data_IF_762841534484
#
_entry.id   IF_762841534484
#
_cell.length_a   1.000
_cell.length_b   1.000
_cell.length_c   1.000
_cell.angle_alpha   90.00
_cell.angle_beta   90.00
_cell.angle_gamma   90.00
#
_symmetry.space_group_name_H-M   'P 1'
#
loop_
_entity.id
_entity.type
_entity.pdbx_description
1 polymer ?
#
# COMPACT_ATOMS: atom_id res chain seq x y z
N UNK A 1 18.26 62.57 -40.56
CA UNK A 1 16.76 61.60 -40.77
C UNK A 1 18.00 60.31 -41.64
N UNK A 2 17.45 59.15 -40.80
CA UNK A 2 18.35 58.32 -40.65
C UNK A 2 17.17 56.94 -40.45
N UNK A 3 16.60 56.10 -40.78
CA UNK A 3 15.62 55.03 -40.69
C UNK A 3 16.19 53.36 -39.81
N UNK A 4 15.49 53.89 -39.07
CA UNK A 4 15.59 52.44 -37.65
C UNK A 4 15.18 50.86 -38.79
N UNK A 5 16.25 50.42 -38.74
CA UNK A 5 16.30 48.66 -39.20
C UNK A 5 15.76 47.93 -38.05
N UNK A 6 14.31 47.06 -37.65
CA UNK A 6 14.02 46.18 -37.03
C UNK A 6 14.75 45.38 -37.43
N UNK A 7 15.72 44.54 -36.76
CA UNK A 7 16.08 43.23 -36.93
C UNK A 7 15.29 42.07 -35.98
N UNK A 8 14.44 41.33 -36.88
CA UNK A 8 13.37 40.45 -36.06
C UNK A 8 14.27 39.06 -36.31
N UNK A 9 14.96 39.09 -34.79
CA UNK A 9 15.67 37.62 -35.01
C UNK A 9 14.83 36.25 -34.68
N UNK A 10 14.80 35.45 -36.03
CA UNK A 10 14.33 33.92 -35.92
C UNK A 10 14.87 33.04 -34.78
N UNK A 11 14.29 32.88 -33.35
CA UNK A 11 14.18 31.71 -32.65
C UNK A 11 13.98 30.52 -33.02
N UNK A 12 14.60 29.48 -33.21
CA UNK A 12 14.76 28.01 -33.47
C UNK A 12 14.22 27.29 -32.51
N UNK A 13 12.50 27.22 -32.61
CA UNK A 13 11.75 26.98 -31.52
C UNK A 13 11.46 25.51 -31.84
N UNK A 14 12.40 24.88 -32.25
CA UNK A 14 12.43 22.88 -33.18
C UNK A 14 13.50 21.88 -32.07
N UNK A 15 13.83 22.34 -31.51
CA UNK A 15 14.29 21.36 -29.88
C UNK A 15 14.46 21.49 -29.12
N UNK A 16 13.68 22.35 -28.73
CA UNK A 16 13.78 23.08 -27.12
C UNK A 16 12.36 22.10 -26.83
N UNK A 17 11.20 22.66 -27.49
CA UNK A 17 10.19 21.91 -26.97
C UNK A 17 9.90 20.39 -26.77
N UNK A 18 11.07 19.43 -27.51
CA UNK A 18 11.03 18.06 -27.09
C UNK A 18 11.73 17.65 -25.52
N UNK A 19 12.79 19.03 -25.53
CA UNK A 19 13.08 18.63 -23.92
C UNK A 19 12.54 18.54 -22.95
N UNK A 20 11.11 19.50 -22.90
CA UNK A 20 10.49 20.27 -22.13
C UNK A 20 9.28 18.80 -22.19
N UNK A 21 9.22 17.69 -23.09
CA UNK A 21 8.00 16.57 -23.52
C UNK A 21 8.75 16.08 -22.51
N UNK A 22 10.21 15.40 -22.70
CA UNK A 22 10.81 14.09 -21.94
C UNK A 22 10.83 14.92 -20.58
N UNK A 23 10.97 16.14 -19.91
CA UNK A 23 11.10 15.75 -18.07
C UNK A 23 9.22 15.77 -17.70
N UNK A 24 8.61 16.10 -19.05
CA UNK A 24 7.22 15.79 -17.86
C UNK A 24 6.84 14.41 -18.14
N UNK A 25 7.28 13.22 -18.79
CA UNK A 25 7.68 12.41 -18.69
C UNK A 25 7.91 11.45 -17.42
N UNK A 26 9.73 12.08 -16.98
CA UNK A 26 9.94 11.65 -16.05
C UNK A 26 9.66 12.73 -14.77
N UNK A 27 8.80 13.20 -14.65
CA UNK A 27 7.56 13.10 -13.35
C UNK A 27 6.67 11.99 -13.30
N UNK A 28 7.50 10.81 -13.21
CA UNK A 28 6.42 9.35 -13.24
C UNK A 28 6.72 9.76 -11.42
N UNK A 29 5.29 9.38 -11.02
CA UNK A 29 4.35 9.61 -10.03
C UNK A 29 5.71 8.64 -9.19
N UNK A 30 6.45 9.04 -8.46
CA UNK A 30 6.73 8.68 -7.17
C UNK A 30 5.35 8.51 -6.41
N UNK A 31 4.60 7.28 -6.17
CA UNK A 31 4.10 6.70 -5.08
C UNK A 31 4.35 6.87 -3.40
N UNK A 32 4.74 8.45 -3.20
CA UNK A 32 5.11 9.29 -2.21
C UNK A 32 3.96 8.32 -0.99
N UNK A 33 4.80 7.34 -0.10
CA UNK A 33 4.29 7.02 0.94
C UNK A 33 3.60 8.56 1.50
N UNK A 34 2.30 8.61 1.96
CA UNK A 34 1.73 9.60 2.05
C UNK A 34 2.10 9.44 3.74
N UNK A 35 2.45 10.21 4.62
CA UNK A 35 3.19 11.00 5.49
C UNK A 35 2.21 10.47 6.82
N UNK A 36 1.24 10.50 6.24
CA UNK A 36 0.07 10.35 7.33
C UNK A 36 -0.38 8.74 7.84
N UNK A 37 -0.01 7.78 6.37
CA UNK A 37 0.17 6.21 6.54
C UNK A 37 0.43 6.03 7.41
N UNK A 38 2.00 6.65 7.69
CA UNK A 38 3.27 6.31 8.47
C UNK A 38 3.00 5.73 9.74
N UNK A 39 1.93 6.16 10.63
CA UNK A 39 1.41 5.89 12.10
C UNK A 39 0.28 4.66 11.53
N UNK A 40 -0.13 4.66 10.74
CA UNK A 40 -1.40 3.19 10.09
C UNK A 40 -0.16 2.08 9.93
N UNK A 41 0.36 2.43 9.10
CA UNK A 41 2.16 1.39 8.87
C UNK A 41 2.68 0.92 10.00
N UNK A 42 3.52 1.60 11.20
CA UNK A 42 3.83 1.45 12.35
C UNK A 42 3.04 0.30 13.32
N UNK A 43 1.89 0.85 13.40
CA UNK A 43 0.83 -0.17 14.48
C UNK A 43 0.50 -1.28 13.37
N UNK A 44 0.34 -1.41 12.38
CA UNK A 44 -0.34 -2.58 11.52
C UNK A 44 0.74 -3.65 11.81
N UNK A 45 2.18 -2.75 11.28
CA UNK A 45 3.46 -4.02 12.11
C UNK A 45 3.49 -5.06 12.66
N UNK A 46 3.10 -4.99 14.09
CA UNK A 46 2.87 -5.71 15.20
C UNK A 46 2.02 -6.87 14.78
N UNK A 47 0.72 -6.78 13.88
CA UNK A 47 -0.20 -7.77 13.65
C UNK A 47 0.58 -8.60 12.29
N UNK A 48 1.67 -8.51 11.77
CA UNK A 48 2.33 -9.24 10.14
C UNK A 48 2.23 -10.47 10.54
N UNK A 49 2.07 -11.16 11.73
CA UNK A 49 2.57 -12.96 11.98
C UNK A 49 0.71 -13.14 11.28
N UNK A 50 -0.10 -12.58 12.05
CA UNK A 50 -1.71 -13.07 11.90
C UNK A 50 -2.05 -12.93 10.79
N UNK A 51 -1.22 -11.69 9.57
CA UNK A 51 -1.87 -11.39 8.64
C UNK A 51 -1.40 -12.27 8.02
N UNK A 52 -0.20 -12.49 7.70
CA UNK A 52 0.96 -13.52 6.84
C UNK A 52 0.22 -15.31 7.14
N UNK A 53 0.12 -15.48 8.47
CA UNK A 53 -0.06 -16.72 8.83
C UNK A 53 -1.42 -17.19 8.99
N UNK A 54 -2.56 -16.07 9.47
CA UNK A 54 -3.54 -16.35 9.91
C UNK A 54 -3.46 -16.59 11.42
N UNK A 55 -5.00 -17.17 11.70
CA UNK A 55 -4.82 -17.51 13.10
C UNK A 55 -3.89 -18.65 13.31
N UNK A 56 -3.41 -19.36 12.45
CA UNK A 56 -2.24 -21.18 12.73
C UNK A 56 -1.80 -20.99 14.28
N UNK A 57 -1.41 -19.69 14.16
CA UNK A 57 -0.49 -19.31 15.56
C UNK A 57 -1.71 -19.02 16.85
N UNK A 58 -2.86 -18.87 16.45
CA UNK A 58 -3.56 -18.50 17.84
C UNK A 58 -4.09 -17.28 17.56
N UNK A 59 -4.13 -16.90 19.25
CA UNK A 59 -4.82 -15.61 19.65
C UNK A 59 -4.06 -13.99 19.30
N UNK A 60 -4.01 -12.86 18.34
CA UNK A 60 -3.47 -11.51 18.22
C UNK A 60 -3.12 -11.60 19.22
N UNK A 61 -1.91 -11.01 19.42
CA UNK A 61 -0.97 -10.79 20.43
C UNK A 61 -1.60 -9.09 21.05
N UNK A 62 -1.08 -9.13 22.66
CA UNK A 62 -1.82 -7.53 23.01
C UNK A 62 -1.34 -6.15 22.15
N UNK A 63 0.00 -6.00 21.64
CA UNK A 63 0.54 -5.35 20.66
C UNK A 63 0.11 -4.99 19.37
N UNK A 64 -0.54 -6.16 18.58
CA UNK A 64 -1.48 -6.52 17.43
C UNK A 64 -2.53 -5.51 17.64
N UNK A 65 -3.77 -5.92 18.85
CA UNK A 65 -4.26 -5.43 19.01
C UNK A 65 -4.91 -4.06 19.60
N UNK A 66 -3.94 -3.76 20.00
CA UNK A 66 -3.58 -2.36 20.90
C UNK A 66 -3.11 -1.33 19.11
N UNK A 67 -2.38 -1.68 18.04
CA UNK A 67 -2.27 -1.39 17.14
C UNK A 67 -3.67 -1.41 16.31
N UNK A 68 -4.33 -2.43 16.31
CA UNK A 68 -5.49 -2.24 15.57
C UNK A 68 -6.47 -0.92 16.03
N UNK A 69 -6.24 -1.20 17.40
CA UNK A 69 -7.42 0.33 18.17
C UNK A 69 -6.86 1.67 17.45
N UNK A 70 -5.57 1.85 17.25
CA UNK A 70 -5.06 2.92 17.27
C UNK A 70 -5.06 3.49 15.69
N UNK A 71 -5.61 2.20 15.20
CA UNK A 71 -5.59 2.67 13.82
C UNK A 71 -7.50 3.14 13.23
N UNK A 72 -8.27 2.57 14.51
CA UNK A 72 -9.60 2.90 14.49
C UNK A 72 -9.60 4.53 14.78
N UNK A 73 -8.87 4.85 16.14
CA UNK A 73 -8.36 6.29 16.05
C UNK A 73 -8.03 7.25 15.23
N UNK A 74 -6.79 6.69 13.59
CA UNK A 74 -6.47 7.15 13.02
C UNK A 74 -7.94 7.68 11.76
N UNK A 75 -8.59 6.32 11.84
CA UNK A 75 -9.77 6.88 10.91
C UNK A 75 -10.57 7.70 11.13
N UNK A 76 -10.70 7.92 12.82
CA UNK A 76 -11.75 8.89 12.95
C UNK A 76 -10.81 10.11 12.83
N UNK A 77 -9.41 10.45 12.84
CA UNK A 77 -8.93 11.23 12.30
C UNK A 77 -8.69 11.74 11.15
N UNK A 78 -8.31 10.71 10.19
CA UNK A 78 -8.13 11.05 8.92
C UNK A 78 -8.83 10.70 7.83
N UNK A 79 -10.19 10.27 8.60
CA UNK A 79 -11.60 9.37 7.40
C UNK A 79 -11.33 7.94 7.21
N UNK A 80 -12.04 6.87 7.27
CA UNK A 80 -12.09 5.96 6.69
C UNK A 80 -11.65 5.56 5.40
N UNK A 81 -11.95 6.27 4.06
CA UNK A 81 -11.49 5.77 3.16
C UNK A 81 -9.84 5.90 2.88
N UNK A 82 -9.70 6.85 3.87
CA UNK A 82 -7.75 7.51 3.70
C UNK A 82 -6.91 6.29 4.74
N UNK A 83 -7.48 5.80 5.76
CA UNK A 83 -7.12 4.84 6.68
C UNK A 83 -7.06 3.39 6.26
N UNK A 84 -8.18 3.28 5.48
CA UNK A 84 -8.58 1.68 4.54
C UNK A 84 -7.39 2.11 3.38
N UNK A 85 -7.20 2.57 2.56
CA UNK A 85 -5.84 3.12 1.56
C UNK A 85 -4.40 2.67 2.55
N UNK A 86 -4.23 3.51 3.53
CA UNK A 86 -2.90 3.01 3.96
C UNK A 86 -2.71 1.14 4.52
N UNK A 87 -3.86 0.93 5.44
CA UNK A 87 -3.67 -0.20 5.71
C UNK A 87 -3.58 -1.20 4.86
N UNK A 88 -4.90 -1.22 3.27
CA UNK A 88 -4.25 -1.90 2.45
C UNK A 88 -3.05 -1.68 1.41
N UNK A 89 -2.19 -0.69 1.31
CA UNK A 89 -0.99 0.00 0.87
C UNK A 89 -0.34 -0.74 1.71
N UNK A 90 -0.32 -0.39 3.32
CA UNK A 90 0.75 -1.47 3.88
C UNK A 90 0.95 -2.94 4.11
N UNK A 91 -0.39 -3.35 3.98
CA UNK A 91 -0.48 -4.72 3.91
C UNK A 91 0.16 -5.80 2.48
N UNK A 92 -0.07 -4.90 1.60
CA UNK A 92 -0.05 -5.48 0.03
C UNK A 92 2.19 -5.08 -0.19
N UNK A 93 2.57 -3.95 0.58
CA UNK A 93 4.17 -3.35 0.47
C UNK A 93 4.83 -4.10 1.04
N UNK A 94 4.23 -4.28 2.71
CA UNK A 94 5.15 -4.53 3.70
C UNK A 94 5.07 -5.70 4.07
N UNK A 95 3.60 -6.61 4.19
CA UNK A 95 3.12 -8.02 4.83
C UNK A 95 3.51 -8.76 3.75
N UNK A 96 2.21 -8.93 2.95
CA UNK A 96 2.69 -9.60 1.83
C UNK A 96 3.73 -9.63 0.68
N UNK A 97 4.23 -8.45 0.48
CA UNK A 97 5.74 -8.50 -0.76
C UNK A 97 6.61 -9.28 -0.46
N UNK A 98 6.62 -10.15 0.62
CA UNK A 98 7.99 -10.55 1.08
C UNK A 98 8.08 -12.05 0.61
N UNK A 99 7.21 -12.36 0.04
CA UNK A 99 6.82 -14.01 -0.32
C UNK A 99 7.22 -14.27 -1.78
N UNK A 100 7.17 -12.79 -3.01
CA UNK A 100 6.84 -12.77 -3.98
C UNK A 100 8.29 -12.87 -4.94
N UNK A 101 9.47 -12.53 -4.07
CA UNK A 101 10.92 -12.76 -4.30
C UNK A 101 11.71 -14.04 -3.65
N UNK A 102 10.83 -15.15 -3.21
CA UNK A 102 11.85 -16.44 -2.68
C UNK A 102 11.35 -17.03 -4.40
N UNK A 103 11.21 -16.46 -5.52
CA UNK A 103 11.37 -17.78 -7.06
C UNK A 103 12.40 -16.93 -7.87
N UNK A 104 13.97 -16.56 -7.11
CA UNK A 104 14.99 -16.86 -7.96
C UNK A 104 16.44 -16.65 -7.38
N UNK A 105 17.08 -17.39 -7.23
CA UNK A 105 18.54 -17.90 -6.55
C UNK A 105 18.58 -18.56 -5.66
N UNK A 106 18.65 -20.16 -5.51
CA UNK A 106 18.76 -21.16 -4.55
C UNK A 106 18.50 -22.52 -4.85
N UNK A 107 19.12 -23.64 -5.35
CA UNK A 107 19.14 -24.64 -5.86
C UNK A 107 19.23 -25.39 -4.37
N UNK A 108 18.12 -26.81 -4.83
CA UNK A 108 18.44 -27.63 -4.12
C UNK A 108 16.94 -28.03 -2.62
N UNK A 109 16.45 -29.35 -3.21
CA UNK A 109 16.41 -30.52 -2.48
C UNK A 109 14.60 -30.88 -2.38
N UNK A 110 14.40 -32.05 -3.32
CA UNK A 110 13.11 -32.75 -2.79
C UNK A 110 12.79 -32.85 -1.68
N UNK A 111 11.04 -32.08 -1.31
CA UNK A 111 10.68 -32.48 -0.29
C UNK A 111 9.38 -31.63 -0.45
N UNK A 112 8.47 -33.02 -0.50
CA UNK A 112 7.12 -33.37 -0.33
C UNK A 112 6.62 -31.96 -0.78
N UNK A 113 5.15 -32.78 -1.45
CA UNK A 113 4.28 -31.12 -1.98
C UNK A 113 3.61 -30.46 -1.20
N UNK A 114 4.05 -29.21 -1.17
CA UNK A 114 2.84 -28.41 -0.01
C UNK A 114 1.87 -28.22 -0.72
N UNK A 115 0.76 -28.52 -0.69
CA UNK A 115 -0.46 -28.54 -1.00
C UNK A 115 -0.61 -26.76 -0.89
N UNK A 116 -0.58 -26.60 -2.76
CA UNK A 116 -0.82 -25.06 -2.76
C UNK A 116 -2.26 -24.61 -2.66
N UNK A 117 -3.12 -25.58 -1.43
CA UNK A 117 -4.45 -24.67 -1.16
C UNK A 117 -4.15 -24.20 -0.03
N UNK A 118 -3.56 -22.78 -0.22
CA UNK A 118 -3.80 -21.53 0.70
C UNK A 118 -5.21 -21.83 1.08
N UNK A 119 -5.14 -21.98 2.82
CA UNK A 119 -6.74 -22.45 3.27
C UNK A 119 -7.49 -21.42 2.76
N UNK A 120 -8.37 -22.01 2.33
CA UNK A 120 -10.24 -21.37 2.13
C UNK A 120 -10.84 -20.58 3.28
N UNK A 121 -9.91 -19.21 3.67
CA UNK A 121 -10.54 -18.20 4.48
C UNK A 121 -11.41 -17.51 3.81
N UNK A 122 -12.43 -18.30 3.79
CA UNK A 122 -13.22 -17.40 2.61
C UNK A 122 -14.30 -16.40 3.49
N UNK A 123 -13.60 -15.77 4.35
CA UNK A 123 -13.36 -14.28 5.26
C UNK A 123 -12.49 -13.83 4.97
N UNK A 124 -12.17 -12.38 4.63
CA UNK A 124 -11.22 -11.59 4.96
C UNK A 124 -10.48 -11.51 6.12
N UNK A 125 -9.28 -11.97 6.55
CA UNK A 125 -8.73 -11.94 7.60
C UNK A 125 -8.37 -10.92 8.37
N UNK A 126 -8.25 -9.55 8.35
CA UNK A 126 -8.35 -8.77 8.56
C UNK A 126 -9.56 -8.04 9.09
N UNK A 127 -11.38 -8.88 9.10
CA UNK A 127 -11.88 -8.55 9.40
C UNK A 127 -12.10 -9.60 10.34
N UNK A 128 -11.78 -10.73 10.48
CA UNK A 128 -11.67 -12.02 11.60
C UNK A 128 -10.43 -10.98 12.82
N UNK A 129 -9.28 -10.48 12.34
CA UNK A 129 -8.82 -9.87 13.39
C UNK A 129 -9.40 -8.60 14.34
N UNK A 130 -10.28 -8.28 13.55
CA UNK A 130 -10.86 -7.08 13.80
C UNK A 130 -11.82 -7.16 14.99
N UNK A 131 -12.45 -8.84 14.44
CA UNK A 131 -13.18 -8.99 15.37
C UNK A 131 -12.81 -9.59 17.18
N UNK A 132 -11.63 -10.23 16.77
CA UNK A 132 -10.84 -11.09 17.63
C UNK A 132 -10.40 -9.78 19.03
N UNK A 133 -9.90 -8.79 18.37
CA UNK A 133 -9.63 -7.95 18.67
C UNK A 133 -10.17 -6.83 19.54
N UNK A 134 -11.71 -7.22 19.15
CA UNK A 134 -13.46 -6.27 19.43
C UNK A 134 -13.12 -4.80 18.97
N UNK A 135 -12.84 -5.00 17.72
CA UNK A 135 -12.63 -3.38 17.24
C UNK A 135 -13.27 -3.32 15.82
N UNK A 136 -14.08 -2.58 15.27
CA UNK A 136 -14.61 -2.66 14.31
C UNK A 136 -13.86 -0.80 13.39
N UNK A 137 -13.43 -1.28 12.03
CA UNK A 137 -12.92 0.11 11.46
C UNK A 137 -13.72 0.04 10.78
N UNK A 138 -14.79 -0.66 10.18
CA UNK A 138 -15.68 -0.75 8.77
C UNK A 138 -15.09 -0.88 7.19
N UNK A 139 -14.13 -1.93 7.56
CA UNK A 139 -13.44 -1.76 6.48
C UNK A 139 -12.31 -3.03 6.20
N UNK A 140 -12.28 -3.73 4.96
CA UNK A 140 -11.14 -4.83 5.09
C UNK A 140 -9.95 -4.74 3.96
N UNK A 141 -9.12 -5.37 4.20
CA UNK A 141 -8.11 -5.85 3.10
C UNK A 141 -8.70 -6.04 1.61
N UNK A 142 -9.78 -6.97 1.65
CA UNK A 142 -10.16 -6.95 0.16
C UNK A 142 -10.48 -5.48 -0.86
N UNK A 143 -9.19 -5.96 -1.93
CA UNK A 143 -9.06 -4.96 -3.03
C UNK A 143 -10.12 -4.36 -4.05
N UNK A 144 -11.12 -5.82 -4.02
CA UNK A 144 -12.47 -5.13 -4.44
C UNK A 144 -13.27 -4.82 -4.00
N UNK A 145 -13.52 -4.65 -2.95
CA UNK A 145 -14.53 -3.90 -2.18
C UNK A 145 -13.96 -2.15 -1.21
N UNK A 146 -14.54 -1.19 -2.41
CA UNK A 146 -13.73 -0.36 -2.50
C UNK A 146 -14.14 0.62 -0.82
N UNK A 147 -12.74 1.54 -0.43
CA UNK A 147 -12.58 2.09 0.89
C UNK A 147 -13.74 2.68 0.86
N UNK A 148 -15.34 2.56 1.06
CA UNK A 148 -15.88 3.53 1.49
C UNK A 148 -16.58 3.09 2.69
N UNK A 149 -17.18 4.13 3.42
CA UNK A 149 -17.81 3.40 4.36
C UNK A 149 -18.97 2.21 4.49
N UNK A 150 -18.62 1.24 4.75
CA UNK A 150 -19.65 0.02 4.88
C UNK A 150 -20.58 0.28 6.12
N UNK A 151 -21.58 0.73 5.97
CA UNK A 151 -22.57 1.18 6.65
C UNK A 151 -23.65 0.00 7.16
#
# INVERSE_FOLDING_TARGET
MQPYRNSYRRVRFGKSLLFFLLLMLANGSRAGRDPSCIFISSNLHSCSDVLRLGFLIGKPSPQCCRGIRFIKEAALIFGVPKACHCVRNCANTHIFRRHNTQKLSGSLKAGAPISNKAPDFNGDIFIQLQKKCRVDLGFGLDQNIPCLIIK
#
